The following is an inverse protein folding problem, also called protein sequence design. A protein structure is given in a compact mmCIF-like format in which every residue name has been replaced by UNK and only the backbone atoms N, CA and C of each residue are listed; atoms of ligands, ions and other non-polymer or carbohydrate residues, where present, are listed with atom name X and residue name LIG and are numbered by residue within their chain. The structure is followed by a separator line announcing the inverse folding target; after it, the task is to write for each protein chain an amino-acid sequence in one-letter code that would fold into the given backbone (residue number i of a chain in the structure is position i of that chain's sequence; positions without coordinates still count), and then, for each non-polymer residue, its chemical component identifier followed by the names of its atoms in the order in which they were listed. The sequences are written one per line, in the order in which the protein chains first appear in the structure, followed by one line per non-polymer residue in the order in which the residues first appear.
data_IF_651807738439
#
_entry.id   IF_651807738439
#
_cell.length_a   1.000
_cell.length_b   1.000
_cell.length_c   1.000
_cell.angle_alpha   90.00
_cell.angle_beta   90.00
_cell.angle_gamma   90.00
#
_symmetry.space_group_name_H-M   'P 1'
#
loop_
_entity.id
_entity.type
_entity.pdbx_description
1 polymer ?
#
# COMPACT_ATOMS: atom_id res chain seq x y z
N UNK A 1 0.70 6.50 30.40
CA UNK A 1 0.87 5.23 29.83
C UNK A 1 2.32 4.85 30.86
N UNK A 2 3.25 5.71 31.03
CA UNK A 2 4.41 5.43 31.80
C UNK A 2 4.32 5.28 33.19
N UNK A 3 2.60 5.61 33.62
CA UNK A 3 2.22 5.72 35.19
C UNK A 3 1.72 4.16 35.29
N UNK A 4 1.48 3.46 34.44
CA UNK A 4 0.46 2.42 34.91
C UNK A 4 1.73 1.22 34.57
N UNK A 5 2.74 1.31 33.89
CA UNK A 5 3.83 0.92 33.39
C UNK A 5 4.57 0.92 34.93
N UNK A 6 5.15 1.84 35.43
CA UNK A 6 5.82 2.44 36.59
C UNK A 6 5.07 1.36 37.76
N UNK A 7 3.62 2.17 38.02
CA UNK A 7 2.68 0.78 38.85
C UNK A 7 3.31 -0.85 38.95
N UNK A 8 2.78 -1.33 37.43
CA UNK A 8 2.63 -2.57 37.77
C UNK A 8 4.07 -3.00 37.81
N UNK A 9 5.56 -2.38 37.45
CA UNK A 9 6.38 -2.59 37.55
C UNK A 9 7.13 -2.19 39.01
N UNK A 10 5.94 -1.59 39.84
CA UNK A 10 6.26 -1.28 41.36
C UNK A 10 6.08 -2.51 42.45
N UNK A 11 4.76 -3.12 41.91
CA UNK A 11 4.39 -4.10 42.41
C UNK A 11 5.02 -5.39 41.95
N UNK A 12 5.28 -5.94 40.83
CA UNK A 12 6.42 -6.78 40.67
C UNK A 12 8.06 -6.74 41.38
N UNK A 13 8.15 -5.72 41.56
CA UNK A 13 9.78 -5.19 42.65
C UNK A 13 9.04 -5.61 43.92
N UNK A 14 8.12 -4.93 44.24
CA UNK A 14 7.39 -5.78 45.87
C UNK A 14 7.21 -7.09 46.05
N UNK A 15 6.64 -7.84 44.83
CA UNK A 15 6.67 -9.47 44.85
C UNK A 15 8.04 -9.87 45.19
N UNK A 16 9.01 -9.60 44.43
CA UNK A 16 10.37 -10.17 44.16
C UNK A 16 10.66 -10.02 45.68
N UNK A 17 10.55 -8.79 46.45
CA UNK A 17 11.33 -8.70 47.70
C UNK A 17 10.61 -9.45 48.87
N UNK A 18 9.32 -9.93 48.96
CA UNK A 18 8.65 -10.79 49.58
C UNK A 18 9.10 -11.92 49.61
N UNK A 19 9.42 -11.92 48.40
CA UNK A 19 9.79 -13.67 48.15
C UNK A 19 10.88 -14.47 48.31
N UNK A 20 11.70 -14.03 49.75
CA UNK A 20 13.20 -13.95 49.80
C UNK A 20 13.05 -14.89 51.43
N UNK A 21 12.64 -15.81 51.47
CA UNK A 21 12.67 -16.98 52.48
C UNK A 21 14.17 -17.85 52.03
N UNK A 22 14.94 -17.81 53.04
CA UNK A 22 16.08 -19.55 52.71
C UNK A 22 16.28 -20.82 52.24
N UNK A 23 15.08 -21.21 51.21
CA UNK A 23 15.11 -22.59 50.61
C UNK A 23 15.39 -22.56 49.13
N UNK A 24 15.94 -23.19 49.11
CA UNK A 24 16.87 -23.53 48.25
C UNK A 24 17.22 -22.67 46.63
N UNK A 25 18.53 -21.90 46.70
CA UNK A 25 18.77 -20.76 46.04
C UNK A 25 18.00 -20.95 44.18
N UNK A 26 18.16 -21.79 43.53
CA UNK A 26 18.21 -22.31 42.38
C UNK A 26 16.46 -22.01 41.72
N UNK A 27 15.76 -22.74 42.63
CA UNK A 27 14.26 -23.19 42.77
C UNK A 27 13.29 -21.53 42.66
N UNK A 28 14.48 -20.61 43.83
CA UNK A 28 13.42 -19.05 43.86
C UNK A 28 13.66 -18.07 42.87
N UNK A 29 15.09 -18.21 42.29
CA UNK A 29 15.66 -17.39 40.77
C UNK A 29 14.67 -18.11 39.57
N UNK A 30 14.27 -19.08 39.85
CA UNK A 30 13.77 -19.51 38.27
C UNK A 30 12.15 -19.37 38.75
N UNK A 31 11.85 -19.51 39.83
CA UNK A 31 10.41 -19.12 39.55
C UNK A 31 10.20 -17.45 39.50
N UNK A 32 11.16 -16.50 40.10
CA UNK A 32 11.34 -14.96 39.79
C UNK A 32 11.70 -14.60 38.00
N UNK A 33 12.62 -14.92 37.61
CA UNK A 33 12.66 -15.17 36.46
C UNK A 33 11.46 -15.61 35.03
N UNK A 34 10.96 -16.62 36.17
CA UNK A 34 9.81 -17.10 34.76
C UNK A 34 8.83 -15.95 35.10
N UNK A 35 8.03 -14.96 36.44
CA UNK A 35 7.62 -14.24 36.90
C UNK A 35 7.78 -12.99 35.77
N UNK A 36 9.32 -12.98 35.88
CA UNK A 36 9.62 -11.42 34.85
C UNK A 36 9.73 -11.70 33.35
N UNK A 37 9.44 -12.97 33.02
CA UNK A 37 9.53 -13.11 31.26
C UNK A 37 8.25 -12.71 31.39
N UNK A 38 7.06 -13.23 32.24
CA UNK A 38 5.88 -13.50 31.97
C UNK A 38 5.56 -12.15 32.28
N UNK A 39 5.59 -11.01 32.97
CA UNK A 39 5.39 -9.68 33.09
C UNK A 39 5.93 -8.94 31.33
N UNK A 40 7.08 -9.52 31.42
CA UNK A 40 7.49 -8.76 30.10
C UNK A 40 7.09 -9.02 28.64
N UNK A 41 6.50 -10.30 28.89
CA UNK A 41 6.04 -10.59 27.34
C UNK A 41 4.64 -9.89 27.56
N UNK A 42 3.71 -9.95 28.86
CA UNK A 42 2.47 -9.11 28.57
C UNK A 42 2.87 -8.23 28.30
N UNK A 43 4.10 -7.29 28.96
CA UNK A 43 3.88 -5.68 28.41
C UNK A 43 4.29 -5.59 26.97
N UNK A 44 4.97 -6.42 26.29
CA UNK A 44 5.27 -5.86 24.86
C UNK A 44 4.13 -6.27 24.20
N UNK A 45 3.11 -7.15 24.79
CA UNK A 45 1.83 -7.75 23.72
C UNK A 45 0.89 -6.37 24.12
N UNK A 46 0.61 -5.75 25.14
CA UNK A 46 0.08 -4.70 25.16
C UNK A 46 0.59 -3.85 24.58
N UNK A 47 1.73 -3.27 24.41
CA UNK A 47 2.73 -2.34 23.31
C UNK A 47 2.64 -2.60 22.14
N UNK A 48 2.38 -3.76 21.78
CA UNK A 48 2.11 -4.08 20.30
C UNK A 48 0.45 -4.24 19.89
N UNK A 49 -0.29 -4.32 21.00
CA UNK A 49 -2.05 -4.36 20.75
C UNK A 49 -2.00 -2.46 20.56
N UNK A 50 -1.34 -1.60 21.28
CA UNK A 50 -1.86 0.09 21.57
C UNK A 50 -1.12 0.66 19.79
N UNK A 51 0.07 -0.29 19.38
CA UNK A 51 0.57 0.38 18.20
C UNK A 51 -0.01 0.09 16.79
N UNK A 52 -1.21 -1.36 17.03
CA UNK A 52 -1.85 -1.62 15.96
C UNK A 52 -3.12 -0.60 16.03
N UNK A 53 -3.86 -0.10 17.35
CA UNK A 53 -4.79 0.45 17.13
C UNK A 53 -4.55 1.67 17.11
N UNK A 54 -3.36 2.47 17.54
CA UNK A 54 -2.93 3.69 16.49
C UNK A 54 -2.49 3.80 14.88
N UNK A 55 -1.77 2.75 14.55
CA UNK A 55 -1.97 2.57 13.34
C UNK A 55 -3.78 2.34 12.44
N UNK A 56 -4.18 2.18 13.60
CA UNK A 56 -5.66 1.64 12.45
C UNK A 56 -6.32 3.27 12.36
N UNK A 57 -6.61 3.93 13.98
CA UNK A 57 -6.85 5.02 14.14
C UNK A 57 -6.04 6.05 13.21
N UNK A 58 -4.97 6.28 12.50
CA UNK A 58 -4.17 6.73 12.03
C UNK A 58 -4.54 6.71 10.30
N UNK A 59 -4.90 5.26 10.33
CA UNK A 59 -5.58 5.09 8.87
C UNK A 59 -6.91 5.44 8.53
N UNK A 60 -7.57 5.32 9.29
CA UNK A 60 -9.43 6.03 9.73
C UNK A 60 -9.63 7.33 9.53
N UNK A 61 -8.62 8.42 10.10
CA UNK A 61 -7.92 9.53 10.16
C UNK A 61 -7.92 10.08 8.78
N UNK A 62 -6.76 9.37 8.34
CA UNK A 62 -6.33 9.43 6.96
C UNK A 62 -7.05 9.31 5.56
N UNK A 63 -7.92 8.53 5.91
CA UNK A 63 -9.24 8.24 4.98
C UNK A 63 -10.19 9.10 5.16
N UNK A 64 -10.53 9.15 6.10
CA UNK A 64 -11.19 10.64 6.14
C UNK A 64 -11.46 12.00 5.97
N UNK A 65 -9.68 12.63 5.72
CA UNK A 65 -9.57 13.26 4.88
C UNK A 65 -9.43 13.21 3.44
N UNK A 66 -9.01 11.89 2.78
CA UNK A 66 -9.07 11.88 1.40
C UNK A 66 -10.46 11.36 1.46
N UNK A 67 -11.39 11.28 1.53
CA UNK A 67 -13.09 10.61 1.18
C UNK A 67 -13.03 11.49 0.23
N UNK A 68 -13.02 12.63 -0.05
CA UNK A 68 -13.18 14.03 -1.16
C UNK A 68 -12.50 13.97 -2.02
N UNK A 69 -11.74 13.04 -2.21
CA UNK A 69 -10.69 12.85 -3.59
C UNK A 69 -10.91 11.89 -4.36
N UNK A 70 -10.41 11.90 -5.24
CA UNK A 70 -9.92 10.83 -6.20
C UNK A 70 -8.80 11.45 -7.34
N UNK A 71 -8.04 9.95 -7.63
CA UNK A 71 -7.27 10.28 -8.76
C UNK A 71 -7.75 10.18 -9.92
N UNK A 72 -7.62 10.95 -10.69
CA UNK A 72 -7.57 10.87 -12.58
C UNK A 72 -6.08 10.94 -12.95
N UNK A 73 -6.03 9.25 -14.06
CA UNK A 73 -5.20 9.12 -14.95
C UNK A 73 -6.03 9.09 -16.63
N UNK A 74 -4.54 9.51 -17.06
CA UNK A 74 -4.35 9.48 -18.72
C UNK A 74 -5.04 10.76 -19.21
N UNK A 75 -5.13 11.87 -18.29
CA UNK A 75 -4.49 13.41 -18.76
C UNK A 75 -3.66 13.85 -19.45
N UNK A 76 -3.87 13.63 -21.06
CA UNK A 76 -2.58 14.56 -21.54
C UNK A 76 -1.75 15.91 -20.75
N UNK A 77 -0.43 16.04 -20.37
CA UNK A 77 0.37 17.14 -19.80
C UNK A 77 0.58 17.88 -20.98
N UNK A 78 0.06 19.02 -20.91
CA UNK A 78 -0.07 20.37 -21.91
C UNK A 78 0.88 21.04 -21.19
N UNK A 79 1.47 21.84 -21.84
CA UNK A 79 2.63 22.93 -21.28
C UNK A 79 2.36 24.33 -21.34
N UNK A 80 0.79 24.59 -21.32
CA UNK A 80 0.44 25.82 -20.76
C UNK A 80 -0.79 25.83 -20.16
N UNK A 81 -1.58 24.82 -19.93
CA UNK A 81 -3.20 24.48 -19.30
C UNK A 81 -3.38 24.65 -18.58
N UNK A 82 -4.23 25.39 -18.04
CA UNK A 82 -5.03 25.53 -16.39
C UNK A 82 -5.80 24.11 -16.72
N UNK A 83 -4.67 23.49 -15.57
CA UNK A 83 -5.20 22.04 -15.06
C UNK A 83 -6.27 21.63 -14.79
N UNK A 84 -7.07 22.74 -13.96
CA UNK A 84 -8.03 23.13 -12.89
C UNK A 84 -9.15 22.73 -14.14
N UNK A 85 -9.43 23.66 -15.52
CA UNK A 85 -10.52 24.02 -16.89
C UNK A 85 -10.42 22.67 -17.93
N UNK A 86 -9.40 22.50 -17.94
CA UNK A 86 -8.75 20.67 -18.31
C UNK A 86 -9.82 19.59 -17.86
N UNK A 87 -9.21 19.38 -16.79
CA UNK A 87 -9.79 17.97 -16.10
C UNK A 87 -11.22 18.54 -15.75
N UNK A 88 -11.84 19.71 -15.39
CA UNK A 88 -13.18 19.67 -15.50
C UNK A 88 -14.01 19.96 -17.07
N UNK A 89 -13.80 20.11 -17.60
CA UNK A 89 -14.30 19.69 -18.98
C UNK A 89 -14.17 18.79 -19.20
N UNK A 90 -13.04 17.82 -19.69
CA UNK A 90 -12.65 16.59 -19.75
C UNK A 90 -13.88 15.49 -19.02
N UNK A 91 -14.04 15.92 -17.92
CA UNK A 91 -15.01 14.84 -17.14
C UNK A 91 -16.14 15.37 -17.27
N UNK A 92 -16.74 16.73 -17.38
CA UNK A 92 -18.10 16.98 -17.84
C UNK A 92 -18.39 16.39 -19.27
N UNK A 93 -17.51 16.64 -20.00
CA UNK A 93 -18.18 16.05 -21.30
C UNK A 93 -18.27 14.37 -21.59
N UNK A 94 -17.20 13.85 -21.13
CA UNK A 94 -16.96 12.63 -20.65
C UNK A 94 -18.56 11.54 -19.50
N UNK A 95 -18.79 12.56 -18.90
CA UNK A 95 -18.96 11.72 -17.59
C UNK A 95 -20.69 12.35 -17.86
N UNK A 96 -21.48 13.14 -18.86
CA UNK A 96 -22.34 13.84 -19.10
C UNK A 96 -23.11 14.73 -17.99
N UNK A 97 -21.81 14.93 -16.92
CA UNK A 97 -22.40 16.03 -16.12
C UNK A 97 -22.24 17.29 -16.16
N UNK A 98 -23.60 18.16 -16.81
CA UNK A 98 -22.99 19.51 -16.82
C UNK A 98 -23.20 20.41 -15.77
N UNK A 99 -23.45 20.07 -14.58
CA UNK A 99 -23.42 20.73 -13.30
C UNK A 99 -21.91 20.77 -12.41
N UNK A 100 -20.77 19.62 -13.46
CA UNK A 100 -19.52 19.66 -12.65
C UNK A 100 -19.13 21.16 -13.28
N UNK A 101 -18.86 21.87 -12.34
CA UNK A 101 -18.02 23.29 -12.60
C UNK A 101 -16.60 23.28 -12.05
N UNK A 102 -16.00 24.17 -12.42
CA UNK A 102 -14.48 24.63 -11.30
C UNK A 102 -15.14 24.99 -9.89
N UNK A 103 -16.10 25.29 -9.08
CA UNK A 103 -15.94 25.59 -7.78
C UNK A 103 -16.62 24.25 -7.39
N UNK A 104 -16.55 23.47 -8.01
CA UNK A 104 -17.15 22.07 -7.03
C UNK A 104 -15.62 21.12 -6.99
N UNK A 105 -14.66 21.95 -7.59
CA UNK A 105 -12.92 21.59 -6.91
C UNK A 105 -12.62 22.46 -6.47
N UNK A 106 -11.69 21.54 -4.93
CA UNK A 106 -11.46 22.85 -4.10
C UNK A 106 -9.42 22.44 -3.90
N UNK A 107 -9.31 21.58 -5.11
CA UNK A 107 -7.85 21.58 -5.14
C UNK A 107 -7.29 20.91 -6.18
N UNK A 108 -6.36 20.54 -7.25
CA UNK A 108 -6.49 19.69 -8.54
C UNK A 108 -4.88 20.27 -8.71
N UNK A 109 -4.45 18.92 -9.01
CA UNK A 109 -2.39 18.70 -8.96
C UNK A 109 -2.49 17.63 -9.40
N UNK A 110 -1.10 17.74 -10.42
CA UNK A 110 -0.22 16.51 -10.54
C UNK A 110 0.46 16.34 -9.40
N UNK A 111 0.30 14.74 -9.66
CA UNK A 111 1.26 13.86 -8.58
C UNK A 111 2.92 13.17 -8.81
N UNK A 112 3.52 13.82 -8.12
CA UNK A 112 5.05 13.09 -8.55
C UNK A 112 5.79 14.11 -9.80
N UNK A 113 7.11 13.44 -10.15
CA UNK A 113 7.68 14.00 -10.97
C UNK A 113 7.43 13.61 -12.45
N UNK A 114 7.43 14.15 -13.53
CA UNK A 114 6.98 13.82 -14.92
C UNK A 114 8.06 12.41 -15.07
N UNK A 115 7.61 11.64 -15.26
CA UNK A 115 8.19 9.90 -15.90
C UNK A 115 7.84 9.30 -16.72
N UNK A 116 8.85 9.87 -18.05
CA UNK A 116 8.49 8.94 -19.34
C UNK A 116 7.49 9.85 -19.58
N UNK A 117 6.64 8.70 -20.85
CA UNK A 117 5.92 9.05 -22.04
C UNK A 117 4.53 8.74 -21.17
N UNK A 118 4.25 8.36 -19.73
CA UNK A 118 2.69 8.07 -19.05
C UNK A 118 2.50 10.01 -18.17
N UNK A 119 1.29 10.19 -19.01
CA UNK A 119 1.16 11.30 -18.32
C UNK A 119 1.07 11.12 -16.43
N UNK A 120 1.23 11.75 -15.38
CA UNK A 120 1.36 11.72 -14.15
C UNK A 120 -0.38 11.74 -13.63
N UNK A 121 -0.91 11.18 -12.21
CA UNK A 121 -1.90 11.20 -12.10
C UNK A 121 -2.04 12.36 -11.53
N UNK A 122 -3.53 12.86 -11.47
CA UNK A 122 -3.79 14.16 -10.92
C UNK A 122 -4.71 13.52 -9.79
N UNK A 123 -4.49 14.49 -8.55
CA UNK A 123 -5.02 14.50 -7.41
C UNK A 123 -6.45 15.56 -7.37
N UNK A 124 -7.48 15.14 -6.93
CA UNK A 124 -8.83 15.89 -7.62
C UNK A 124 -9.21 16.14 -6.28
N UNK A 125 -9.74 17.20 -5.62
CA UNK A 125 -10.26 17.11 -4.80
C UNK A 125 -11.93 17.93 -4.50
N UNK A 126 -12.96 17.22 -4.24
CA UNK A 126 -13.91 17.88 -4.41
C UNK A 126 -14.23 18.90 -3.31
N UNK A 127 -15.13 19.77 -3.24
CA UNK A 127 -15.61 20.76 -2.14
C UNK A 127 -16.47 19.65 -1.20
N UNK A 128 -17.81 18.99 -2.15
CA UNK A 128 -18.48 18.03 -1.46
C UNK A 128 -18.41 16.42 -2.04
N UNK A 129 -19.14 15.51 -0.51
CA UNK A 129 -18.92 14.52 -0.94
C UNK A 129 -19.95 14.40 -1.93
N UNK A 130 -21.25 14.61 -1.95
CA UNK A 130 -22.20 14.29 -3.09
C UNK A 130 -21.85 14.25 -4.46
N UNK A 131 -21.07 15.56 -5.05
CA UNK A 131 -20.42 15.77 -6.05
C UNK A 131 -19.41 14.64 -6.28
N UNK A 132 -18.34 14.21 -5.54
CA UNK A 132 -17.81 13.36 -6.13
C UNK A 132 -18.16 11.76 -6.31
N UNK A 133 -19.54 11.68 -5.48
CA UNK A 133 -20.15 10.73 -5.72
C UNK A 133 -20.58 10.40 -6.72
N UNK A 134 -21.41 11.67 -7.33
CA UNK A 134 -21.89 11.62 -8.69
C UNK A 134 -20.88 11.39 -9.75
N UNK A 135 -19.87 11.90 -9.95
CA UNK A 135 -18.24 11.66 -10.20
C UNK A 135 -17.94 10.19 -10.86
N UNK A 136 -18.01 9.69 -9.19
CA UNK A 136 -17.37 8.14 -9.08
C UNK A 136 -17.98 7.35 -9.55
N UNK A 137 -19.39 7.15 -9.71
CA UNK A 137 -20.59 6.51 -10.43
C UNK A 137 -20.88 6.57 -11.35
N UNK A 138 -20.40 7.77 -12.60
CA UNK A 138 -20.56 7.91 -13.46
C UNK A 138 -19.09 7.52 -14.39
N UNK A 139 -18.30 6.94 -13.43
CA UNK A 139 -16.91 6.73 -14.40
C UNK A 139 -17.21 5.39 -15.43
N UNK A 140 -18.41 4.62 -15.62
CA UNK A 140 -18.32 3.77 -16.84
C UNK A 140 -18.35 4.54 -18.11
N UNK A 141 -18.77 6.02 -18.07
CA UNK A 141 -18.71 6.45 -19.16
C UNK A 141 -17.61 7.26 -19.68
N UNK A 142 -15.99 6.86 -18.93
CA UNK A 142 -14.84 6.74 -19.14
C UNK A 142 -14.24 5.68 -20.06
N UNK A 143 -15.14 4.61 -20.25
CA UNK A 143 -14.51 3.57 -20.94
C UNK A 143 -14.06 3.86 -22.55
N UNK A 144 -13.15 3.54 -23.06
CA UNK A 144 -12.83 3.82 -24.21
C UNK A 144 -11.69 4.95 -24.18
N UNK A 145 -12.23 5.95 -23.39
CA UNK A 145 -11.14 7.38 -23.46
C UNK A 145 -10.27 7.56 -23.21
N UNK A 146 -9.43 6.56 -22.61
CA UNK A 146 -8.64 6.84 -22.18
C UNK A 146 -8.37 6.86 -20.50
N UNK A 147 -9.00 8.10 -20.12
CA UNK A 147 -9.44 8.03 -18.56
C UNK A 147 -9.56 7.30 -17.85
N UNK A 148 -8.94 7.43 -16.58
CA UNK A 148 -9.89 6.86 -15.47
C UNK A 148 -9.72 7.34 -14.49
N UNK A 149 -10.35 6.99 -13.40
CA UNK A 149 -10.68 6.85 -12.38
C UNK A 149 -11.13 6.02 -11.08
N UNK A 150 -9.72 6.69 -9.87
CA UNK A 150 -9.60 5.81 -8.93
C UNK A 150 -10.02 6.30 -7.96
N UNK A 151 -10.23 5.66 -6.86
CA UNK A 151 -10.17 5.88 -5.36
C UNK A 151 -8.95 6.64 -4.62
N UNK A 152 -8.79 7.51 -3.37
CA UNK A 152 -7.00 7.91 -3.39
C UNK A 152 -7.39 7.11 -1.86
N UNK A 153 -6.72 6.14 -1.84
CA UNK A 153 -6.72 4.97 -0.94
C UNK A 153 -5.26 5.38 0.02
N UNK A 154 -5.52 5.29 1.32
CA UNK A 154 -4.28 4.99 2.19
C UNK A 154 -3.06 4.08 1.95
N UNK A 155 -1.85 3.42 1.74
CA UNK A 155 -0.71 2.64 1.58
C UNK A 155 -1.48 1.31 1.64
N UNK A 156 -2.09 1.62 2.87
CA UNK A 156 -2.38 0.05 3.70
C UNK A 156 -3.83 -0.43 2.77
N UNK A 157 -4.30 0.16 2.42
CA UNK A 157 -5.76 0.33 2.04
C UNK A 157 -5.03 0.10 0.34
N UNK A 158 -4.64 0.59 -0.26
CA UNK A 158 -4.19 0.17 -2.09
C UNK A 158 -3.29 -1.30 -1.65
N UNK A 159 -2.34 -1.60 -0.68
CA UNK A 159 -1.80 -2.65 -0.61
C UNK A 159 -2.52 -3.97 -0.37
N UNK A 160 -3.69 -3.21 0.20
CA UNK A 160 -4.99 -4.71 0.62
C UNK A 160 -5.41 -4.94 -0.75
N UNK A 161 -6.01 -3.50 -1.27
CA UNK A 161 -6.74 -3.85 -2.89
C UNK A 161 -6.28 -4.47 -3.51
N UNK A 162 -4.90 -4.44 -3.58
CA UNK A 162 -4.32 -5.09 -4.77
C UNK A 162 -3.73 -6.37 -4.54
N UNK A 163 -3.89 -6.57 -3.37
CA UNK A 163 -3.96 -8.44 -2.52
C UNK A 163 -5.18 -8.92 -3.01
N UNK A 164 -6.53 -8.39 -2.16
CA UNK A 164 -7.56 -8.64 -2.31
C UNK A 164 -8.05 -9.05 -4.43
N UNK A 165 -7.61 -8.32 -5.44
CA UNK A 165 -7.25 -8.28 -6.92
C UNK A 165 -6.78 -9.43 -7.67
N UNK A 166 -5.34 -9.78 -6.74
CA UNK A 166 -4.59 -10.76 -6.86
C UNK A 166 -5.08 -12.49 -6.49
N UNK A 167 -5.44 -12.12 -5.03
CA UNK A 167 -6.71 -13.36 -4.98
C UNK A 167 -7.75 -13.66 -5.57
N UNK A 168 -9.06 -13.04 -5.64
CA UNK A 168 -10.13 -13.00 -5.98
C UNK A 168 -10.39 -12.93 -7.55
N UNK A 169 -9.10 -12.08 -7.90
CA UNK A 169 -9.32 -11.32 -9.46
C UNK A 169 -9.98 -10.03 -9.46
N UNK A 170 -9.85 -9.19 -10.77
CA UNK A 170 -10.32 -7.94 -10.57
C UNK A 170 -11.96 -7.89 -10.83
N UNK A 171 -12.84 -8.49 -11.11
CA UNK A 171 -14.01 -8.57 -11.35
C UNK A 171 -14.37 -8.39 -9.91
N UNK A 172 -14.06 -9.27 -9.14
CA UNK A 172 -14.63 -9.04 -7.87
C UNK A 172 -14.39 -8.41 -6.43
N UNK A 173 -13.86 -7.54 -7.10
CA UNK A 173 -13.06 -6.77 -6.51
C UNK A 173 -13.45 -4.92 -6.43
N UNK A 174 -13.70 -4.24 -6.26
CA UNK A 174 -13.58 -2.76 -6.08
C UNK A 174 -14.14 -1.95 -4.92
N UNK A 175 -13.82 -0.75 -4.48
CA UNK A 175 -13.62 0.03 -4.01
C UNK A 175 -15.00 0.92 -3.95
N UNK A 176 -15.13 1.46 -2.51
CA UNK A 176 -16.54 2.44 -2.35
C UNK A 176 -16.17 2.86 -0.88
N UNK A 177 -15.98 4.35 -1.16
CA UNK A 177 -16.01 5.54 -0.23
C UNK A 177 -14.69 5.34 1.32
N UNK A 178 -13.58 4.33 0.30
CA UNK A 178 -12.00 3.85 1.14
C UNK A 178 -12.10 2.40 1.75
N UNK A 179 -13.66 2.01 1.68
CA UNK A 179 -13.67 0.53 1.37
C UNK A 179 -13.42 -0.59 0.46
N UNK A 180 -12.73 -1.69 0.62
CA UNK A 180 -12.23 -2.48 -0.15
C UNK A 180 -13.82 -3.84 -0.22
N UNK A 181 -14.59 -4.03 -0.96
CA UNK A 181 -15.61 -4.88 -1.53
C UNK A 181 -14.81 -5.80 -1.92
N UNK A 182 -15.22 -7.19 -1.56
CA UNK A 182 -14.46 -8.09 -2.08
C UNK A 182 -16.18 -9.13 -2.19
N UNK A 183 -16.39 -10.06 -3.54
CA UNK A 183 -16.94 -11.27 -3.45
C UNK A 183 -16.29 -12.07 -3.41
N UNK A 184 -16.49 -12.97 -2.34
CA UNK A 184 -15.85 -14.25 -2.32
C UNK A 184 -16.32 -15.29 -2.93
N UNK A 185 -15.51 -16.34 -2.94
CA UNK A 185 -16.42 -17.62 -3.54
C UNK A 185 -17.59 -18.01 -3.01
N UNK A 186 -18.16 -17.95 -1.68
CA UNK A 186 -19.34 -18.46 -1.17
C UNK A 186 -20.41 -17.45 -1.76
N UNK A 187 -20.38 -16.05 -2.54
CA UNK A 187 -21.11 -15.57 -3.11
C UNK A 187 -20.83 -14.13 -2.09
N UNK A 188 -21.09 -14.56 -1.23
CA UNK A 188 -21.00 -13.24 -0.04
C UNK A 188 -20.06 -12.29 0.00
N UNK A 189 -20.43 -10.68 0.13
CA UNK A 189 -19.95 -9.18 0.04
C UNK A 189 -19.56 -9.39 1.20
N UNK A 190 -17.83 -9.22 1.00
CA UNK A 190 -16.64 -8.78 1.92
C UNK A 190 -16.77 -7.67 2.03
N UNK A 191 -16.60 -6.59 3.26
CA UNK A 191 -16.07 -5.35 3.67
C UNK A 191 -14.85 -5.40 4.15
N UNK A 192 -13.46 -5.09 3.36
CA UNK A 192 -12.18 -5.02 4.41
C UNK A 192 -11.57 -3.60 4.19
N UNK A 193 -10.94 -3.68 5.63
CA UNK A 193 -9.39 -2.23 5.20
C UNK A 193 -8.42 -2.64 4.93
N UNK A 194 -7.97 -3.66 5.60
CA UNK A 194 -6.14 -4.29 5.64
C UNK A 194 -6.36 -6.05 4.94
N UNK A 195 -4.97 -5.90 5.19
CA UNK A 195 -4.81 -7.05 4.18
C UNK A 195 -4.79 -8.06 5.49
N UNK A 196 -5.00 -8.13 6.31
CA UNK A 196 -4.81 -9.42 7.07
C UNK A 196 -6.67 -10.01 7.14
N UNK A 197 -7.69 -8.61 6.83
CA UNK A 197 -8.76 -9.11 6.69
C UNK A 197 -9.25 -9.82 5.33
N UNK A 198 -8.12 -9.12 4.59
CA UNK A 198 -8.23 -9.55 3.01
C UNK A 198 -7.81 -11.37 3.03
N UNK A 199 -6.95 -11.36 4.05
CA UNK A 199 -6.15 -12.86 3.94
C UNK A 199 -7.14 -13.63 4.82
N UNK A 200 -8.35 -13.40 5.49
CA UNK A 200 -9.21 -14.32 6.32
C UNK A 200 -10.25 -14.47 5.72
N UNK A 201 -10.74 -14.15 4.72
CA UNK A 201 -11.61 -14.51 4.02
C UNK A 201 -11.55 -15.95 3.30
N UNK A 202 -11.57 -16.99 3.32
CA UNK A 202 -11.88 -18.03 3.07
C UNK A 202 -11.83 -18.08 1.37
N UNK A 203 -11.07 -19.08 1.29
CA UNK A 203 -11.01 -19.55 -0.27
C UNK A 203 -11.25 -21.10 -0.48
N UNK A 204 -12.04 -21.19 -1.50
CA UNK A 204 -12.01 -22.63 -2.10
C UNK A 204 -11.09 -23.09 -2.33
N UNK A 205 -10.73 -24.42 -1.36
CA UNK A 205 -9.49 -25.02 -1.90
C UNK A 205 -9.79 -25.52 -3.52
N UNK A 206 -8.73 -24.83 -4.12
CA UNK A 206 -8.83 -25.40 -5.18
C UNK A 206 -7.77 -26.09 -5.40
N UNK A 207 -7.39 -27.49 -5.09
CA UNK A 207 -6.73 -28.81 -5.08
C UNK A 207 -5.80 -28.13 -6.93
N UNK A 208 -5.22 -27.80 -6.62
CA UNK A 208 -4.53 -27.58 -7.55
C UNK A 208 -2.76 -27.21 -6.96
N UNK A 209 -2.24 -27.98 -6.00
CA UNK A 209 -0.70 -29.06 -6.16
C UNK A 209 -0.39 -28.74 -7.70
N UNK A 210 0.50 -28.47 -7.88
CA UNK A 210 1.58 -28.32 -9.29
C UNK A 210 2.77 -29.26 -8.51
N UNK A 211 2.88 -30.38 -9.17
CA UNK A 211 4.02 -31.11 -8.24
C UNK A 211 5.33 -30.22 -9.06
N UNK A 212 6.17 -30.00 -8.67
CA UNK A 212 7.55 -29.35 -9.52
C UNK A 212 8.32 -31.11 -9.56
N UNK A 213 8.29 -31.76 -10.55
CA UNK A 213 9.17 -32.69 -10.47
C UNK A 213 10.64 -32.03 -10.91
N UNK A 214 11.36 -32.30 -9.99
CA UNK A 214 12.95 -31.84 -9.91
C UNK A 214 13.55 -33.47 -9.92
N UNK A 215 13.84 -33.27 -11.65
CA UNK A 215 14.71 -34.84 -11.87
C UNK A 215 16.27 -34.15 -11.98
N UNK A 216 17.11 -34.46 -11.33
CA UNK A 216 18.49 -33.86 -11.42
C UNK A 216 19.33 -34.59 -12.78
N UNK A 217 19.80 -34.05 -13.82
CA UNK A 217 20.39 -34.64 -15.38
C UNK A 217 21.67 -34.47 -14.93
N UNK A 218 22.65 -35.69 -15.31
CA UNK A 218 23.70 -35.64 -14.72
C UNK A 218 25.03 -34.61 -16.00
N UNK A 219 26.47 -34.92 -14.99
CA UNK A 219 27.48 -34.47 -15.67
C UNK A 219 28.03 -35.83 -16.40
N UNK A 220 29.29 -35.43 -17.15
CA UNK A 220 30.79 -35.29 -17.40
C UNK A 220 30.47 -36.35 -19.26
N UNK A 221 31.23 -35.50 -19.93
CA UNK A 221 32.37 -35.37 -20.41
C UNK A 221 31.77 -36.29 -22.09
N UNK A 222 32.53 -36.02 -23.03
CA UNK A 222 33.42 -35.03 -23.60
C UNK A 222 33.24 -34.97 -25.37
N UNK A 223 34.34 -34.09 -25.42
CA UNK A 223 35.65 -33.62 -27.06
C UNK A 223 34.42 -33.90 -28.40
N UNK A 224 34.91 -32.94 -29.50
CA UNK A 224 36.20 -32.78 -30.34
C UNK A 224 36.41 -31.48 -30.65
N UNK A 225 36.78 -30.47 -31.15
CA UNK A 225 37.34 -29.43 -32.53
C UNK A 225 36.59 -28.78 -33.32
N UNK A 226 36.95 -27.87 -33.84
CA UNK A 226 37.45 -27.51 -34.57
C UNK A 226 37.80 -25.81 -34.75
N UNK A 227 38.71 -25.11 -34.32
CA UNK A 227 39.66 -23.43 -34.90
C UNK A 227 38.10 -22.99 -36.49
N UNK A 228 38.25 -21.71 -35.13
CA UNK A 228 39.35 -20.29 -36.41
C UNK A 228 38.55 -18.90 -35.27
N UNK A 229 39.74 -18.55 -34.97
CA UNK A 229 40.22 -16.77 -35.02
C UNK A 229 40.64 -16.33 -36.03
N UNK A 230 40.82 -15.01 -36.13
CA UNK A 230 40.87 -13.87 -35.17
C UNK A 230 40.14 -12.53 -36.09
N UNK A 231 39.54 -12.04 -34.74
CA UNK A 231 40.54 -10.26 -34.94
C UNK A 231 39.74 -9.05 -33.98
N UNK A 232 40.50 -8.43 -33.23
CA UNK A 232 41.06 -7.29 -31.87
C UNK A 232 40.53 -6.35 -33.30
N UNK A 233 39.22 -5.59 -32.25
CA UNK A 233 40.22 -4.27 -32.09
C UNK A 233 39.23 -3.30 -30.63
N UNK A 234 40.35 -2.96 -29.63
CA UNK A 234 39.76 -2.34 -28.29
C UNK A 234 39.95 -0.87 -29.08
N UNK A 235 40.35 0.18 -28.24
CA UNK A 235 39.40 0.54 -27.44
C UNK A 235 38.95 2.43 -27.09
N UNK A 236 38.00 3.05 -26.72
CA UNK A 236 37.72 4.34 -26.57
C UNK A 236 37.32 4.43 -25.10
N UNK A 237 37.89 4.94 -23.82
CA UNK A 237 37.21 5.47 -22.93
C UNK A 237 37.75 6.71 -23.01
N UNK A 238 36.75 7.57 -22.49
CA UNK A 238 36.74 8.94 -22.13
C UNK A 238 35.04 10.00 -21.11
N UNK A 239 35.58 9.78 -20.22
CA UNK A 239 34.58 11.07 -19.34
C UNK A 239 35.64 12.15 -18.68
N UNK A 240 35.14 13.42 -18.16
CA UNK A 240 34.15 13.55 -18.15
C UNK A 240 35.02 15.31 -18.74
N UNK A 241 33.50 16.29 -18.47
CA UNK A 241 33.70 17.71 -18.37
C UNK A 241 32.28 18.67 -17.38
N UNK A 242 33.01 19.37 -16.38
CA UNK A 242 32.54 20.10 -15.74
C UNK A 242 31.07 21.36 -15.80
N UNK A 243 30.21 21.90 -15.46
CA UNK A 243 30.01 23.07 -15.34
C UNK A 243 29.83 24.56 -16.02
N UNK A 244 29.14 24.92 -17.03
CA UNK A 244 28.96 26.89 -16.88
C UNK A 244 27.64 27.04 -16.01
N UNK A 245 26.93 27.48 -15.09
CA UNK A 245 26.43 28.88 -14.42
C UNK A 245 26.43 29.85 -15.56
N UNK A 246 25.46 30.73 -16.03
CA UNK A 246 25.10 32.25 -16.03
C UNK A 246 23.85 32.21 -16.29
N UNK A 247 23.25 32.72 -15.47
CA UNK A 247 22.94 34.60 -14.73
C UNK A 247 22.51 35.28 -15.08
N UNK A 248 21.01 35.85 -14.81
CA UNK A 248 19.89 36.78 -15.14
C UNK A 248 20.28 37.93 -15.96
N UNK A 249 18.98 38.42 -16.77
CA UNK A 249 19.03 39.63 -17.18
C UNK A 249 17.56 39.59 -16.98
#
# INVERSE_FOLDING_TARGET
MTDHFNTQMAEFQKSLQGAIPAASPTSNIAGQFNAFRAFVLSALAGLQQQVELLAKQTDQLEMRSRRKMLLVHGVPEGNNDNLLTTVTSSLSNHLKLPDLQEDCISRCQRLGQPKGDKPRAILLKFQDMPTKNQVWYAKTSLKNTGITLSEFLTKDRHDAFMAARQRFGVSKCWTREGLILIVGEDGKRHRVTSKAEVNAIPQAYSDVQVPTTAEPSAGVSNSKTTSAAPKVVKPAVKTPLRQKRLARR
#
